data_IF_648569953500
#
_entry.id   IF_648569953500
#
_cell.length_a   1.000
_cell.length_b   1.000
_cell.length_c   1.000
_cell.angle_alpha   90.00
_cell.angle_beta   90.00
_cell.angle_gamma   90.00
#
_symmetry.space_group_name_H-M   'P 1'
#
loop_
_entity.id
_entity.type
_entity.pdbx_description
1 polymer ?
#
# COMPACT_ATOMS: atom_id res chain seq x y z
N UNK A 1 33.47 -47.03 -8.60
CA UNK A 1 31.58 -47.07 -8.61
C UNK A 1 31.36 -46.79 -7.85
N UNK A 2 31.38 -46.73 -6.23
CA UNK A 2 30.66 -46.87 -5.35
C UNK A 2 30.30 -45.42 -4.64
N UNK A 3 31.82 -44.85 -5.00
CA UNK A 3 32.13 -43.08 -4.52
C UNK A 3 31.50 -42.01 -5.79
N UNK A 4 30.95 -42.27 -6.74
CA UNK A 4 30.78 -41.67 -7.83
C UNK A 4 29.23 -41.97 -7.41
N UNK A 5 28.60 -42.79 -7.32
CA UNK A 5 27.42 -42.98 -6.93
C UNK A 5 26.95 -42.21 -5.63
N UNK A 6 27.81 -41.98 -4.89
CA UNK A 6 27.28 -41.41 -3.33
C UNK A 6 27.27 -39.78 -3.88
N UNK A 7 28.58 -39.44 -4.33
CA UNK A 7 28.32 -38.17 -5.24
C UNK A 7 26.93 -37.42 -5.83
N UNK A 8 26.56 -38.52 -6.70
CA UNK A 8 25.18 -38.06 -7.37
C UNK A 8 24.13 -37.89 -6.58
N UNK A 9 23.96 -38.66 -5.13
CA UNK A 9 23.09 -38.51 -4.40
C UNK A 9 23.26 -37.61 -3.85
N UNK A 10 24.43 -37.24 -2.73
CA UNK A 10 24.54 -36.00 -2.45
C UNK A 10 24.15 -35.06 -3.38
N UNK A 11 24.77 -34.64 -4.27
CA UNK A 11 24.17 -33.34 -5.13
C UNK A 11 22.76 -33.26 -5.36
N UNK A 12 21.75 -34.77 -5.78
CA UNK A 12 20.48 -34.25 -5.79
C UNK A 12 20.06 -34.13 -4.69
N UNK A 13 20.54 -34.40 -3.37
CA UNK A 13 19.57 -34.11 -2.12
C UNK A 13 19.95 -32.30 -1.92
N UNK A 14 21.55 -31.96 -2.33
CA UNK A 14 21.62 -30.62 -1.87
C UNK A 14 20.93 -29.50 -2.93
N UNK A 15 20.54 -30.33 -4.49
CA UNK A 15 19.24 -29.71 -5.26
C UNK A 15 17.59 -29.61 -4.42
N UNK A 16 17.53 -30.72 -4.17
CA UNK A 16 16.13 -30.42 -3.63
C UNK A 16 15.84 -30.06 -2.29
N UNK A 17 17.23 -29.78 -1.16
CA UNK A 17 17.44 -28.68 -0.33
C UNK A 17 17.11 -27.47 -1.15
N UNK A 18 17.68 -26.79 -1.73
CA UNK A 18 18.08 -25.73 -2.01
C UNK A 18 17.06 -25.26 -2.97
N UNK A 19 16.02 -26.09 -3.66
CA UNK A 19 15.08 -25.90 -4.49
C UNK A 19 13.82 -25.48 -3.44
N UNK A 20 13.41 -26.80 -2.29
CA UNK A 20 12.36 -26.49 -1.15
C UNK A 20 12.63 -25.00 -0.44
N UNK A 21 14.32 -24.31 -0.32
CA UNK A 21 14.82 -23.12 0.36
C UNK A 21 13.88 -22.12 -0.51
N UNK A 22 13.92 -21.88 -1.85
CA UNK A 22 13.96 -20.85 -2.74
C UNK A 22 12.42 -21.03 -2.56
N UNK A 23 12.17 -22.35 -3.06
CA UNK A 23 9.90 -22.02 -3.10
C UNK A 23 10.15 -21.27 -1.80
N UNK A 24 10.36 -21.84 -0.57
CA UNK A 24 10.08 -21.33 0.75
C UNK A 24 9.94 -19.53 1.27
N UNK A 25 11.11 -19.35 0.31
CA UNK A 25 11.60 -18.43 0.59
C UNK A 25 10.73 -17.21 -0.21
N UNK A 26 10.75 -17.52 -1.50
CA UNK A 26 9.59 -16.74 -2.93
C UNK A 26 8.15 -16.64 -1.77
N UNK A 27 8.18 -17.58 -1.62
CA UNK A 27 6.04 -18.35 -0.98
C UNK A 27 6.13 -16.84 0.37
N UNK A 28 6.77 -16.66 1.16
CA UNK A 28 7.60 -15.62 2.01
C UNK A 28 7.07 -14.38 1.76
N UNK A 29 8.14 -14.31 0.71
CA UNK A 29 8.08 -12.75 0.12
C UNK A 29 6.84 -12.39 -0.52
N UNK A 30 6.32 -13.33 -0.84
CA UNK A 30 4.88 -13.07 -1.86
C UNK A 30 3.99 -12.82 -1.19
N UNK A 31 4.01 -13.30 0.35
CA UNK A 31 2.85 -13.41 1.75
C UNK A 31 3.08 -11.72 2.00
N UNK A 32 4.16 -11.73 2.62
CA UNK A 32 4.85 -10.18 3.31
C UNK A 32 4.52 -9.14 1.97
N UNK A 33 4.33 -9.16 1.17
CA UNK A 33 4.43 -8.11 0.07
C UNK A 33 2.64 -7.76 -0.28
N UNK A 34 1.83 -8.91 -0.56
CA UNK A 34 0.55 -8.58 0.00
C UNK A 34 -0.30 -8.57 1.07
N UNK A 35 0.35 -8.74 2.43
CA UNK A 35 0.00 -7.84 4.09
C UNK A 35 0.40 -6.73 3.37
N UNK A 36 1.44 -5.53 3.15
CA UNK A 36 1.53 -4.45 2.70
C UNK A 36 0.98 -3.60 1.55
N UNK A 37 0.52 -4.57 0.99
CA UNK A 37 -0.51 -4.18 -0.09
C UNK A 37 -2.08 -3.83 0.39
N UNK A 38 -2.36 -4.98 1.41
CA UNK A 38 -3.59 -4.54 2.09
C UNK A 38 -3.41 -3.81 3.35
N UNK A 39 -2.43 -3.82 4.03
CA UNK A 39 -2.31 -2.78 4.94
C UNK A 39 -2.70 -1.51 4.16
N UNK A 40 -2.06 -0.78 3.12
CA UNK A 40 -2.34 0.17 2.49
C UNK A 40 -3.88 0.57 2.42
N UNK A 41 -4.15 -0.67 1.93
CA UNK A 41 -5.94 -0.72 0.99
C UNK A 41 -6.27 0.01 2.06
N UNK A 42 -6.09 -0.62 3.27
CA UNK A 42 -6.85 -0.46 4.64
C UNK A 42 -6.82 1.07 5.11
N UNK A 43 -5.63 1.76 4.80
CA UNK A 43 -5.24 2.70 5.46
C UNK A 43 -6.09 3.98 4.49
N UNK A 44 -6.12 3.74 3.42
CA UNK A 44 -7.33 4.07 2.49
C UNK A 44 -8.76 4.28 2.76
N UNK A 45 -9.00 3.90 2.80
CA UNK A 45 -10.52 2.91 3.84
C UNK A 45 -10.37 3.64 4.61
N UNK A 46 -9.91 3.64 5.99
CA UNK A 46 -9.27 4.49 7.37
C UNK A 46 -9.14 6.23 6.78
N UNK A 47 -8.94 6.44 6.10
CA UNK A 47 -8.55 8.05 5.32
C UNK A 47 -10.04 8.16 4.99
N UNK A 48 -10.79 7.49 3.94
CA UNK A 48 -11.87 8.27 3.43
C UNK A 48 -12.95 7.72 4.56
N UNK A 49 -12.98 6.67 5.59
CA UNK A 49 -14.30 6.83 6.70
C UNK A 49 -13.73 8.63 7.76
N UNK A 50 -12.06 8.77 8.11
CA UNK A 50 -12.07 9.25 8.79
C UNK A 50 -12.54 10.92 8.22
N UNK A 51 -12.11 10.89 7.19
CA UNK A 51 -12.74 12.33 6.27
C UNK A 51 -14.60 12.35 6.59
N UNK A 52 -15.24 11.23 6.49
CA UNK A 52 -16.81 11.23 6.20
C UNK A 52 -17.31 11.95 8.07
N UNK A 53 -16.38 10.78 9.01
CA UNK A 53 -16.37 10.78 10.12
C UNK A 53 -16.42 12.65 10.47
N UNK A 54 -14.89 13.35 10.62
CA UNK A 54 -14.93 14.93 10.69
C UNK A 54 -15.96 15.58 9.70
N UNK A 55 -16.53 15.17 8.64
CA UNK A 55 -17.02 16.45 8.15
C UNK A 55 -18.60 16.12 8.56
N UNK A 56 -19.39 15.08 8.86
CA UNK A 56 -20.43 14.81 9.75
C UNK A 56 -20.44 15.17 11.41
N UNK A 57 -18.84 15.35 11.58
CA UNK A 57 -18.40 16.32 13.00
C UNK A 57 -17.93 17.42 13.11
N UNK A 58 -18.02 19.02 12.07
CA UNK A 58 -17.97 19.73 11.84
C UNK A 58 -16.21 20.10 11.96
N UNK A 59 -15.56 18.97 11.53
CA UNK A 59 -13.77 19.21 12.06
C UNK A 59 -13.66 19.66 12.76
N UNK A 60 -14.48 18.82 14.00
CA UNK A 60 -13.44 18.86 15.36
C UNK A 60 -12.09 18.55 15.69
N UNK A 61 -11.88 17.79 14.90
CA UNK A 61 -10.37 17.28 15.09
C UNK A 61 -9.74 17.08 13.96
N UNK A 62 -9.41 18.00 13.18
CA UNK A 62 -8.91 17.96 11.78
C UNK A 62 -7.69 16.92 11.64
N UNK A 63 -6.55 16.91 12.99
CA UNK A 63 -5.65 16.43 12.79
C UNK A 63 -6.07 15.13 12.47
N UNK A 64 -6.63 14.28 13.36
CA UNK A 64 -6.88 12.91 12.63
C UNK A 64 -6.92 12.35 10.98
N UNK A 65 -7.69 13.68 10.14
CA UNK A 65 -7.45 13.15 9.17
C UNK A 65 -5.74 13.57 8.29
N UNK A 66 -5.27 14.40 8.51
CA UNK A 66 -3.90 14.67 8.68
C UNK A 66 -2.62 13.48 9.38
N UNK A 67 -3.03 12.91 9.96
CA UNK A 67 -2.82 11.81 10.51
C UNK A 67 -2.67 10.46 9.64
N UNK A 68 -3.89 10.29 9.10
CA UNK A 68 -4.26 9.45 8.01
C UNK A 68 -4.03 9.67 6.68
N UNK A 69 -3.44 10.58 6.14
CA UNK A 69 -2.54 10.82 4.94
C UNK A 69 -1.50 10.85 5.00
N UNK A 70 -0.70 10.50 6.40
CA UNK A 70 0.55 10.35 6.56
C UNK A 70 0.43 8.96 6.17
N UNK A 71 0.21 8.19 7.22
CA UNK A 71 -0.06 6.72 7.28
C UNK A 71 -0.10 6.30 5.83
N UNK A 72 -1.41 6.85 4.82
CA UNK A 72 -1.31 6.36 3.40
C UNK A 72 -0.04 6.47 3.01
N UNK A 73 0.77 7.71 2.76
CA UNK A 73 1.84 8.00 2.64
C UNK A 73 2.99 7.12 2.43
N UNK A 74 3.32 6.79 3.84
CA UNK A 74 3.93 5.78 4.67
C UNK A 74 3.74 4.63 4.05
N UNK A 75 2.76 4.23 4.22
CA UNK A 75 2.60 2.79 3.55
C UNK A 75 2.52 3.07 2.02
N UNK A 76 2.70 3.63 1.53
CA UNK A 76 2.93 3.89 -0.31
C UNK A 76 4.67 3.36 -0.16
N UNK A 77 5.18 4.27 0.57
CA UNK A 77 6.29 4.18 0.60
C UNK A 77 7.06 3.02 0.81
N UNK A 78 6.67 2.47 2.24
CA UNK A 78 7.20 0.93 2.63
C UNK A 78 6.57 -0.06 1.47
N UNK A 79 5.26 0.18 1.33
CA UNK A 79 5.04 -0.82 -0.39
C UNK A 79 6.12 -1.17 -1.18
N UNK A 80 6.36 0.15 -1.77
CA UNK A 80 7.20 0.72 -2.96
C UNK A 80 9.09 0.15 -2.31
N UNK A 81 9.03 0.71 -0.92
CA UNK A 81 10.73 -0.02 -0.98
C UNK A 81 11.39 -1.40 -0.86
N UNK A 82 10.03 -1.93 -0.05
CA UNK A 82 10.30 -3.33 0.04
C UNK A 82 10.29 -3.80 -1.29
N UNK A 83 9.06 -3.65 -2.03
CA UNK A 83 8.93 -4.44 -3.22
C UNK A 83 10.21 -4.16 -4.19
N UNK A 84 10.91 -3.26 -4.46
CA UNK A 84 12.14 -3.00 -4.66
C UNK A 84 12.91 -3.81 -4.57
N UNK A 85 13.19 -3.56 -2.71
CA UNK A 85 14.02 -4.27 -2.63
C UNK A 85 14.63 -5.87 -2.40
N UNK A 86 13.02 -6.39 -2.76
CA UNK A 86 12.91 -7.71 -2.62
C UNK A 86 13.02 -8.58 -4.19
N UNK A 87 12.99 -7.45 -5.17
CA UNK A 87 12.33 -7.79 -6.40
C UNK A 87 11.06 -8.12 -6.71
N UNK A 88 10.20 -7.50 -5.89
CA UNK A 88 8.78 -8.33 -6.14
C UNK A 88 7.66 -7.24 -6.75
N UNK A 89 8.32 -6.16 -7.39
CA UNK A 89 7.46 -5.34 -8.14
C UNK A 89 8.00 -5.07 -9.02
N UNK A 90 7.67 -5.14 -10.48
CA UNK A 90 7.74 -4.50 -12.37
C UNK A 90 7.81 -2.87 -11.68
N UNK A 91 8.69 -2.40 -13.08
CA UNK A 91 8.85 -1.08 -13.28
C UNK A 91 7.10 -0.56 -13.45
N UNK A 92 6.57 -0.94 -13.96
CA UNK A 92 4.97 -0.12 -14.00
C UNK A 92 4.28 -0.45 -12.38
N UNK A 93 4.62 -1.10 -11.60
CA UNK A 93 4.01 -1.00 -10.82
C UNK A 93 4.50 -0.11 -9.47
N UNK A 94 5.77 0.14 -9.75
CA UNK A 94 6.30 1.71 -9.17
C UNK A 94 5.73 2.50 -9.63
N UNK A 95 5.78 2.83 -10.73
CA UNK A 95 5.15 4.00 -11.58
C UNK A 95 3.87 4.39 -11.02
N UNK A 96 2.70 3.06 -10.52
CA UNK A 96 1.18 2.95 -10.17
C UNK A 96 1.60 3.78 -8.73
N UNK A 97 3.02 2.85 -7.98
CA UNK A 97 2.61 3.44 -6.71
C UNK A 97 3.56 4.84 -6.44
N UNK A 98 4.09 5.25 -7.29
CA UNK A 98 4.86 7.13 -7.40
C UNK A 98 3.92 8.07 -7.87
N UNK A 99 2.84 7.41 -8.56
CA UNK A 99 1.66 8.42 -9.13
C UNK A 99 0.47 8.42 -7.92
N UNK A 100 0.75 7.30 -7.15
CA UNK A 100 -0.20 7.27 -6.18
C UNK A 100 0.22 8.46 -5.01
N UNK A 101 1.64 7.81 -4.52
CA UNK A 101 2.54 8.94 -3.74
C UNK A 101 2.32 10.50 -4.12
N UNK A 102 2.22 10.71 -5.20
CA UNK A 102 2.48 12.43 -5.88
C UNK A 102 0.58 12.88 -5.61
N UNK A 103 -0.02 11.84 -5.63
CA UNK A 103 -1.44 12.27 -5.39
C UNK A 103 -1.79 12.87 -4.39
N UNK A 104 -1.10 12.11 -3.42
CA UNK A 104 -1.24 12.12 -2.11
C UNK A 104 -0.42 13.57 -1.11
N UNK A 105 0.53 13.80 -1.95
CA UNK A 105 1.88 14.79 -1.30
C UNK A 105 1.20 16.14 -1.77
N UNK A 106 -0.10 16.08 -3.15
CA UNK A 106 -0.56 17.70 -2.69
C UNK A 106 -1.53 18.10 -1.68
N UNK A 107 -1.52 17.27 -0.82
CA UNK A 107 -2.54 17.22 0.65
C UNK A 107 -1.97 17.76 1.59
N UNK A 108 -2.63 18.69 2.68
CA UNK A 108 -2.09 19.12 3.98
C UNK A 108 -1.58 17.31 4.69
N UNK A 109 -0.33 17.85 5.65
CA UNK A 109 0.01 16.97 6.32
C UNK A 109 0.41 17.48 7.63
N UNK A 110 0.33 16.25 8.57
CA UNK A 110 0.26 17.22 10.17
C UNK A 110 2.12 17.49 10.42
N UNK A 111 2.08 18.51 11.01
CA UNK A 111 3.33 19.58 11.20
C UNK A 111 3.74 19.41 12.76
N UNK A 112 2.84 18.45 13.30
CA UNK A 112 3.50 17.91 14.62
C UNK A 112 2.70 19.66 15.64
N UNK A 113 3.06 19.60 16.86
CA UNK A 113 2.59 20.52 17.43
C UNK A 113 2.74 21.87 17.34
N UNK A 114 2.13 23.34 17.47
CA UNK A 114 0.81 23.14 18.12
C UNK A 114 -0.06 22.15 16.53
N UNK A 115 -1.47 21.80 16.70
CA UNK A 115 -1.83 21.26 16.02
C UNK A 115 -2.21 22.20 14.87
N UNK A 116 -2.25 21.78 13.51
CA UNK A 116 -2.56 22.57 12.24
C UNK A 116 -3.73 22.50 12.32
N UNK A 117 -4.46 23.82 11.81
CA UNK A 117 -5.60 24.22 11.42
C UNK A 117 -6.06 24.36 9.78
N UNK A 118 -6.96 23.20 9.80
CA UNK A 118 -7.09 23.96 8.10
C UNK A 118 -8.12 24.76 7.72
N UNK A 119 -7.82 25.18 6.58
CA UNK A 119 -8.43 26.32 5.71
C UNK A 119 -9.74 25.51 5.45
N UNK A 120 -10.76 26.18 4.82
CA UNK A 120 -12.02 25.77 4.19
C UNK A 120 -11.56 25.64 2.76
N UNK A 121 -10.34 25.44 1.90
CA UNK A 121 -10.39 25.41 0.86
C UNK A 121 -9.55 24.03 0.97
N UNK A 122 -8.85 23.42 1.86
CA UNK A 122 -8.23 22.09 2.12
C UNK A 122 -9.29 21.46 2.62
N UNK A 123 -10.58 22.04 3.40
CA UNK A 123 -11.60 20.97 3.71
C UNK A 123 -12.32 20.60 2.42
N UNK A 124 -12.70 21.65 1.80
CA UNK A 124 -13.39 21.36 0.33
C UNK A 124 -12.31 19.88 -0.38
N UNK A 125 -11.12 20.78 -0.41
CA UNK A 125 -10.18 19.22 -0.85
C UNK A 125 -10.51 18.07 0.01
N UNK A 126 -10.16 17.74 0.98
CA UNK A 126 -10.17 16.44 1.78
C UNK A 126 -11.82 15.91 1.30
N UNK A 127 -12.59 16.96 1.45
CA UNK A 127 -14.32 16.02 0.78
C UNK A 127 -14.61 15.68 -0.55
N UNK A 128 -13.53 15.91 -1.42
CA UNK A 128 -13.26 15.45 -2.51
C UNK A 128 -12.78 14.05 -2.64
N UNK A 129 -11.80 14.16 -1.84
CA UNK A 129 -11.09 13.45 -2.04
C UNK A 129 -11.61 12.33 -1.13
N UNK A 130 -12.45 12.33 0.05
CA UNK A 130 -13.54 11.33 0.06
C UNK A 130 -14.29 10.69 -1.16
N UNK A 131 -14.65 11.36 -2.04
CA UNK A 131 -15.74 11.21 -2.82
C UNK A 131 -14.68 10.37 -4.02
N UNK A 132 -13.71 10.91 -4.15
CA UNK A 132 -12.35 10.18 -4.93
C UNK A 132 -12.00 8.86 -4.55
N UNK A 133 -11.80 8.79 -3.10
CA UNK A 133 -11.73 7.48 -2.65
C UNK A 133 -12.56 6.38 -2.79
N UNK A 134 -14.29 6.87 -2.60
CA UNK A 134 -15.03 5.63 -2.85
C UNK A 134 -15.29 5.62 -4.31
N UNK A 135 -15.55 6.46 -5.16
CA UNK A 135 -15.55 6.30 -6.58
C UNK A 135 -14.48 5.28 -7.11
N UNK A 136 -13.53 5.36 -6.63
CA UNK A 136 -11.85 4.52 -6.60
C UNK A 136 -12.17 2.95 -6.30
N UNK A 137 -13.27 2.95 -5.59
CA UNK A 137 -13.70 1.60 -4.90
C UNK A 137 -12.86 1.59 -3.35
N UNK A 138 -11.87 2.41 -2.76
CA UNK A 138 -11.89 2.59 -1.60
C UNK A 138 -13.06 2.82 -0.61
N UNK A 139 -13.93 3.34 -0.47
CA UNK A 139 -15.16 3.48 0.17
C UNK A 139 -15.31 2.12 1.20
N UNK A 140 -15.98 2.32 2.92
CA UNK A 140 -16.16 1.79 3.49
C UNK A 140 -17.31 0.31 2.74
N UNK A 141 -17.33 -0.48 3.26
CA UNK A 141 -17.73 -1.75 2.90
C UNK A 141 -17.88 -2.35 1.01
N UNK A 142 -16.51 -1.09 0.56
CA UNK A 142 -16.00 -1.79 -0.47
C UNK A 142 -15.31 -3.26 -0.23
N UNK A 143 -14.68 -4.38 -0.93
CA UNK A 143 -13.72 -5.25 -1.04
C UNK A 143 -12.11 -4.63 -1.15
N UNK A 144 -11.16 -5.29 -0.67
CA UNK A 144 -9.98 -4.95 -1.08
C UNK A 144 -9.40 -6.10 -2.50
N UNK A 145 -8.69 -4.76 -3.15
CA UNK A 145 -8.27 -5.86 -4.20
C UNK A 145 -7.37 -7.05 -4.23
N UNK A 146 -7.67 -7.67 -4.03
CA UNK A 146 -6.61 -9.21 -4.03
C UNK A 146 -5.49 -9.34 -5.42
N UNK A 147 -5.51 -8.57 -6.32
CA UNK A 147 -4.64 -8.77 -7.57
C UNK A 147 -3.93 -7.58 -7.97
N UNK A 148 -2.82 -7.49 -8.28
CA UNK A 148 -2.18 -5.93 -8.81
C UNK A 148 -3.24 -5.29 -9.90
N UNK A 149 -3.52 -5.98 -11.08
CA UNK A 149 -4.07 -5.50 -11.83
C UNK A 149 -5.41 -4.68 -11.31
N UNK A 150 -6.46 -5.27 -10.56
CA UNK A 150 -7.55 -4.55 -9.95
C UNK A 150 -7.10 -3.04 -8.90
N UNK A 151 -6.15 -3.09 -7.83
CA UNK A 151 -5.15 -2.14 -7.47
C UNK A 151 -4.94 -1.19 -8.15
N UNK A 152 -4.20 -1.67 -9.41
CA UNK A 152 -3.99 -0.27 -10.52
C UNK A 152 -4.84 0.35 -11.17
N UNK A 153 -5.81 -0.43 -11.38
CA UNK A 153 -7.43 0.42 -12.10
C UNK A 153 -7.93 1.07 -10.85
N UNK A 154 -7.59 0.98 -9.89
CA UNK A 154 -8.06 1.74 -8.54
C UNK A 154 -7.32 3.28 -8.52
N UNK A 155 -5.89 3.00 -8.41
CA UNK A 155 -4.95 4.37 -8.45
C UNK A 155 -5.14 5.15 -9.85
N UNK A 156 -5.64 4.32 -10.98
CA UNK A 156 -6.05 4.85 -12.45
C UNK A 156 -7.37 5.79 -11.77
N UNK A 157 -8.17 5.83 -11.44
CA UNK A 157 -9.70 5.85 -11.19
C UNK A 157 -9.72 7.22 -10.37
N UNK A 158 -8.56 7.47 -9.00
CA UNK A 158 -8.41 8.39 -8.32
C UNK A 158 -7.51 9.53 -8.63
N UNK A 159 -6.62 9.26 -9.46
CA UNK A 159 -5.37 9.62 -9.84
C UNK A 159 -5.71 10.78 -11.11
N UNK A 160 -6.72 10.44 -11.90
CA UNK A 160 -6.96 10.94 -13.00
C UNK A 160 -8.26 11.80 -12.87
#
# INVERSE_FOLDING_TARGET
MKTKNIMIVISILFNVVLFTYIYWRESHLKEMYSNLSFGLQGDLVQLESTIEYQNNNKWNDENVVLEKIEDVREGIHQLMVTGINVGMITKSQENDLWTLYRYFANFPTYTGFPNTKLENNDINKLIRLRDDLRSAGWGTNLGYSSDWASFSMKIEDLTN
#
